data_IF_087953285142
#
_entry.id   IF_087953285142
#
_cell.length_a   1.000
_cell.length_b   1.000
_cell.length_c   1.000
_cell.angle_alpha   90.00
_cell.angle_beta   90.00
_cell.angle_gamma   90.00
#
_symmetry.space_group_name_H-M   'P 1'
#
loop_
_entity.id
_entity.type
_entity.pdbx_description
1 polymer ?
#
# COMPACT_ATOMS: atom_id res chain seq x y z
N UNK A 1 5.78 -11.47 -14.76
CA UNK A 1 5.15 -12.00 -13.59
C UNK A 1 3.69 -11.61 -13.67
N UNK A 2 3.24 -11.76 -14.83
CA UNK A 2 1.91 -11.63 -15.39
C UNK A 2 1.14 -12.89 -15.38
N UNK A 3 1.95 -13.56 -15.99
CA UNK A 3 1.49 -15.32 -16.01
C UNK A 3 1.17 -16.08 -14.44
N UNK A 4 0.74 -15.56 -13.85
CA UNK A 4 0.34 -16.12 -12.46
C UNK A 4 -1.41 -15.60 -12.38
N UNK A 5 -1.46 -14.61 -12.71
CA UNK A 5 -3.22 -13.87 -12.82
C UNK A 5 -4.41 -15.13 -13.76
N UNK A 6 -5.20 -15.29 -12.90
CA UNK A 6 -6.29 -15.98 -13.44
C UNK A 6 -6.67 -15.35 -14.74
N UNK A 7 -7.26 -16.31 -16.22
CA UNK A 7 -7.11 -15.66 -17.48
C UNK A 7 -8.15 -14.59 -17.44
N UNK A 8 -9.07 -14.65 -16.85
CA UNK A 8 -10.21 -13.30 -16.88
C UNK A 8 -9.62 -11.99 -16.33
N UNK A 9 -8.14 -12.29 -15.62
CA UNK A 9 -7.59 -10.71 -15.09
C UNK A 9 -7.01 -10.50 -16.02
N UNK A 10 -6.10 -11.39 -16.85
CA UNK A 10 -5.26 -11.04 -18.34
C UNK A 10 -5.75 -10.45 -19.17
N UNK A 11 -7.25 -10.51 -19.57
CA UNK A 11 -7.58 -9.70 -20.84
C UNK A 11 -7.85 -8.29 -20.26
N UNK A 12 -7.64 -7.88 -19.20
CA UNK A 12 -7.84 -6.17 -18.17
C UNK A 12 -6.69 -5.87 -17.93
N UNK A 13 -5.51 -6.56 -18.47
CA UNK A 13 -3.93 -6.21 -17.95
C UNK A 13 -3.72 -4.70 -18.15
N UNK A 14 -4.07 -4.01 -18.72
CA UNK A 14 -4.58 -2.19 -18.74
C UNK A 14 -4.87 -1.69 -17.47
N UNK A 15 -5.96 -2.36 -17.05
CA UNK A 15 -6.87 -1.94 -15.74
C UNK A 15 -5.95 -1.95 -14.46
N UNK A 16 -5.40 -3.18 -14.86
CA UNK A 16 -4.54 -3.79 -12.97
C UNK A 16 -3.06 -3.31 -13.58
N UNK A 17 -2.53 -3.20 -14.28
CA UNK A 17 -1.67 -2.51 -14.45
C UNK A 17 -0.80 -1.59 -13.63
N UNK A 18 -1.58 -0.13 -12.94
CA UNK A 18 -1.66 0.67 -11.69
C UNK A 18 -1.56 0.34 -10.56
N UNK A 19 -2.36 -1.28 -10.38
CA UNK A 19 -2.40 -2.08 -9.03
C UNK A 19 -1.42 -2.26 -8.96
N UNK A 20 -0.99 -3.39 -10.41
CA UNK A 20 0.00 -4.37 -10.22
C UNK A 20 1.30 -3.34 -9.39
N UNK A 21 2.11 -2.68 -10.65
CA UNK A 21 3.06 -1.47 -10.17
C UNK A 21 2.73 -1.01 -8.70
N UNK A 22 1.57 -0.57 -7.95
CA UNK A 22 1.73 -0.14 -6.99
C UNK A 22 1.86 -0.98 -5.78
N UNK A 23 1.39 -2.04 -5.81
CA UNK A 23 1.78 -3.57 -5.21
C UNK A 23 3.09 -3.74 -4.85
N UNK A 24 3.86 -3.70 -6.20
CA UNK A 24 5.26 -3.85 -6.87
C UNK A 24 6.05 -2.46 -6.18
N UNK A 25 5.52 -1.33 -5.87
CA UNK A 25 6.26 -0.14 -5.34
C UNK A 25 6.57 0.22 -3.97
N UNK A 26 5.57 -0.46 -3.31
CA UNK A 26 4.80 -0.23 -1.88
C UNK A 26 5.64 -1.63 -0.93
N UNK A 27 5.68 -2.60 -1.52
CA UNK A 27 6.15 -3.83 -0.62
C UNK A 27 7.92 -3.87 -0.59
N UNK A 28 8.47 -3.87 0.25
CA UNK A 28 10.14 -4.27 0.31
C UNK A 28 10.56 -5.58 -0.30
N UNK A 29 11.22 -5.23 -1.15
CA UNK A 29 11.50 -6.54 -1.87
C UNK A 29 12.59 -7.34 -1.14
N UNK A 30 12.41 -8.47 -0.66
CA UNK A 30 13.07 -8.91 0.03
C UNK A 30 14.98 -9.55 -0.31
N UNK A 31 15.22 -8.97 -1.06
CA UNK A 31 16.88 -9.10 -1.56
C UNK A 31 17.62 -7.90 -1.13
N UNK A 32 16.55 -6.77 -1.02
CA UNK A 32 17.27 -5.26 -0.97
C UNK A 32 16.67 -5.17 0.54
N UNK A 33 15.43 -5.67 1.15
CA UNK A 33 15.21 -5.01 2.31
C UNK A 33 13.63 -3.44 1.98
N UNK A 34 14.60 -2.99 1.11
CA UNK A 34 13.82 -1.16 0.64
C UNK A 34 12.87 -1.76 -0.09
N UNK A 35 11.38 -0.72 -0.24
CA UNK A 35 10.73 -0.48 -1.21
C UNK A 35 11.15 0.09 -1.86
N UNK A 36 10.83 0.14 -3.43
CA UNK A 36 10.92 1.10 -4.89
C UNK A 36 11.19 2.30 -4.64
N UNK A 37 9.83 2.72 -3.32
CA UNK A 37 9.57 4.42 -3.11
C UNK A 37 10.68 4.60 -1.85
N UNK A 38 10.93 3.72 -1.25
CA UNK A 38 11.97 4.36 -0.45
C UNK A 38 13.04 4.82 -1.19
N UNK A 39 13.26 4.09 -2.18
CA UNK A 39 15.14 3.77 -2.77
C UNK A 39 14.72 4.91 -3.51
N UNK A 40 13.58 5.33 -4.16
CA UNK A 40 13.00 7.20 -4.69
C UNK A 40 13.31 7.99 -4.15
N UNK A 41 13.01 8.06 -3.25
CA UNK A 41 12.45 9.37 -2.20
C UNK A 41 13.43 9.60 -0.76
N UNK A 42 14.14 8.60 -0.72
CA UNK A 42 15.30 8.32 0.07
C UNK A 42 14.73 8.43 2.14
N UNK A 43 13.20 8.22 1.63
CA UNK A 43 12.43 8.15 3.43
C UNK A 43 11.43 7.08 2.50
N UNK A 44 10.65 6.46 4.37
CA UNK A 44 9.68 5.58 4.33
C UNK A 44 8.77 6.32 3.98
N UNK A 45 8.07 6.11 2.61
CA UNK A 45 6.82 6.74 2.00
C UNK A 45 5.78 5.93 2.66
N UNK A 46 4.49 7.16 3.59
CA UNK A 46 3.32 6.70 3.81
C UNK A 46 2.54 6.25 2.75
N UNK A 47 1.79 5.30 2.33
CA UNK A 47 0.97 4.55 1.47
C UNK A 47 0.00 4.24 1.56
N UNK A 48 -0.89 3.84 0.96
CA UNK A 48 -2.13 3.42 1.27
C UNK A 48 -2.61 2.30 2.21
N UNK A 49 -1.24 1.59 2.30
CA UNK A 49 -0.94 0.42 2.76
C UNK A 49 -0.53 0.52 4.06
N UNK A 50 0.36 1.61 4.18
CA UNK A 50 0.42 2.05 5.33
C UNK A 50 -0.65 2.27 5.99
N UNK A 51 -1.59 3.09 5.47
CA UNK A 51 -2.98 3.80 6.50
C UNK A 51 -3.78 1.87 6.83
N UNK A 52 -3.56 1.13 5.68
CA UNK A 52 -4.48 0.17 6.18
C UNK A 52 -3.95 -0.66 7.14
N UNK A 53 -2.91 -0.87 6.69
CA UNK A 53 -2.43 -1.52 8.27
C UNK A 53 -2.10 -0.93 9.37
N UNK A 54 -2.07 0.25 9.32
CA UNK A 54 -2.43 1.15 10.73
C UNK A 54 -3.75 1.16 11.23
N UNK A 55 -4.86 1.30 10.39
CA UNK A 55 -6.18 0.70 10.80
C UNK A 55 -6.26 -0.51 11.42
N UNK A 56 -5.94 -1.71 10.68
CA UNK A 56 -5.74 -3.19 11.07
C UNK A 56 -4.72 -3.51 12.50
N UNK A 57 -3.90 -2.94 12.65
CA UNK A 57 -2.62 -3.24 13.97
C UNK A 57 -3.55 -2.24 14.72
N UNK A 58 -4.24 -0.88 14.69
CA UNK A 58 -5.19 -0.87 15.92
C UNK A 58 -5.51 -1.52 16.66
N UNK A 59 -5.18 -1.71 18.14
CA UNK A 59 -6.08 -2.59 18.92
C UNK A 59 -7.43 -1.25 19.18
N UNK A 60 -8.29 -1.90 19.11
CA UNK A 60 -9.80 -1.51 19.22
C UNK A 60 -9.87 -0.33 20.56
N UNK A 61 -9.65 0.97 20.30
CA UNK A 61 -9.17 2.04 21.34
C UNK A 61 -11.13 2.38 20.45
N UNK A 62 -11.72 2.06 21.72
CA UNK A 62 -12.99 2.69 21.65
C UNK A 62 -12.76 5.05 20.93
N UNK A 63 -13.37 5.45 20.47
CA UNK A 63 -13.41 6.34 19.76
C UNK A 63 -13.04 7.17 20.62
N UNK A 64 -11.69 7.98 21.33
CA UNK A 64 -11.71 9.43 21.97
C UNK A 64 -11.88 10.10 21.14
N UNK A 65 -13.10 10.74 21.12
CA UNK A 65 -13.96 11.87 20.96
C UNK A 65 -13.02 12.97 21.43
N UNK A 66 -12.32 14.02 20.52
CA UNK A 66 -12.93 14.85 20.98
C UNK A 66 -12.06 16.41 19.49
N UNK A 67 -12.71 16.51 18.41
CA UNK A 67 -12.55 17.49 18.09
C UNK A 67 -13.41 18.45 18.72
N UNK A 68 -12.87 19.61 19.43
CA UNK A 68 -12.83 20.81 19.15
C UNK A 68 -13.04 21.09 18.20
N UNK A 69 -14.53 20.99 17.36
CA UNK A 69 -15.64 21.76 17.76
C UNK A 69 -14.42 23.51 17.82
N UNK A 70 -13.42 24.10 17.22
CA UNK A 70 -12.58 25.22 17.45
C UNK A 70 -11.66 25.41 16.42
N UNK A 71 -12.72 26.26 15.35
CA UNK A 71 -12.75 26.57 13.99
C UNK A 71 -13.22 25.64 13.03
#
# INVERSE_FOLDING_TARGET
MIMGLPEKLRRRWDVLLPCLLFAYREVPQKGVGFSPFELLFGHPVRGPLTLVKEGWEQPLKAPKQDIVDYV
#
